data_IF_699683440484
#
_entry.id   IF_699683440484
#
_cell.length_a   1.000
_cell.length_b   1.000
_cell.length_c   1.000
_cell.angle_alpha   90.00
_cell.angle_beta   90.00
_cell.angle_gamma   90.00
#
_symmetry.space_group_name_H-M   'P 1'
#
loop_
_entity.id
_entity.type
_entity.pdbx_description
1 polymer ?
#
# COMPACT_ATOMS: atom_id res chain seq x y z
N UNK A 1 -6.16 -17.85 5.09
CA UNK A 1 -6.08 -16.37 5.59
C UNK A 1 -7.40 -15.54 5.18
N UNK A 2 -7.64 -14.96 4.05
CA UNK A 2 -8.58 -14.45 3.78
C UNK A 2 -10.11 -14.95 3.76
N UNK A 3 -10.36 -16.01 3.68
CA UNK A 3 -11.18 -16.84 3.52
C UNK A 3 -11.74 -17.11 4.63
N UNK A 4 -10.63 -17.83 5.62
CA UNK A 4 -10.95 -18.23 6.77
C UNK A 4 -10.83 -17.78 7.91
N UNK A 5 -9.92 -16.44 8.29
CA UNK A 5 -9.69 -15.78 8.90
C UNK A 5 -10.00 -14.17 8.53
N UNK A 6 -10.91 -13.50 8.35
CA UNK A 6 -11.03 -11.82 7.88
C UNK A 6 -10.82 -11.31 8.57
N UNK A 7 -10.97 -11.56 9.97
CA UNK A 7 -10.70 -10.81 10.86
C UNK A 7 -8.84 -10.56 11.16
N UNK A 8 -8.88 -11.56 11.09
CA UNK A 8 -7.20 -11.62 11.79
C UNK A 8 -6.05 -10.63 10.06
N UNK A 9 -6.72 -10.95 9.11
CA UNK A 9 -6.45 -10.27 7.49
C UNK A 9 -6.62 -8.82 7.85
N UNK A 10 -7.97 -8.15 8.70
CA UNK A 10 -7.96 -6.96 8.55
C UNK A 10 -7.30 -6.22 9.33
N UNK A 11 -6.39 -6.92 10.54
CA UNK A 11 -5.76 -6.21 11.60
C UNK A 11 -4.02 -6.24 11.03
N UNK A 12 -4.02 -7.49 9.81
CA UNK A 12 -2.54 -7.48 9.24
C UNK A 12 -1.29 -5.56 9.06
N UNK A 13 -2.56 -4.97 8.48
CA UNK A 13 -1.88 -3.72 7.65
C UNK A 13 -1.19 -2.48 9.20
N UNK A 14 -2.12 -3.00 10.47
CA UNK A 14 -1.76 -2.44 11.73
C UNK A 14 -0.49 -2.67 12.59
N UNK A 15 -0.58 -4.06 12.14
CA UNK A 15 0.73 -5.01 12.85
C UNK A 15 2.04 -4.20 11.34
N UNK A 16 1.97 -4.76 10.34
CA UNK A 16 2.71 -4.24 9.91
C UNK A 16 3.06 -3.27 9.66
N UNK A 17 2.74 -1.80 9.90
CA UNK A 17 3.28 -0.74 10.60
C UNK A 17 4.10 -0.03 10.98
N UNK A 18 4.07 -1.26 12.45
CA UNK A 18 4.93 -1.35 13.32
C UNK A 18 6.48 -1.62 13.10
N UNK A 19 6.65 -2.09 11.99
CA UNK A 19 7.78 -2.42 12.06
C UNK A 19 8.67 -0.98 10.62
N UNK A 20 9.83 -0.36 11.05
CA UNK A 20 10.83 0.28 10.34
C UNK A 20 11.22 -0.47 8.53
N UNK A 21 11.39 -0.68 8.01
CA UNK A 21 11.59 -1.02 6.91
C UNK A 21 12.57 -0.10 5.98
N UNK A 22 12.95 1.05 6.58
CA UNK A 22 13.68 1.62 5.93
C UNK A 22 13.63 1.71 4.69
N UNK A 23 14.85 3.01 3.76
CA UNK A 23 14.54 3.12 2.52
C UNK A 23 14.78 2.05 1.14
N UNK A 24 15.36 0.81 1.95
CA UNK A 24 15.83 0.01 0.59
C UNK A 24 14.80 -1.30 0.73
N UNK A 25 14.09 -1.81 -0.66
CA UNK A 25 12.94 -2.56 -0.14
C UNK A 25 13.46 -4.16 -0.06
N UNK A 26 14.85 -4.30 -0.70
CA UNK A 26 15.31 -5.28 -0.38
C UNK A 26 16.17 -5.20 0.54
N UNK A 27 16.06 -4.86 2.03
CA UNK A 27 16.75 -5.01 3.03
C UNK A 27 15.58 -6.14 4.08
N UNK A 28 16.19 -7.01 4.47
CA UNK A 28 15.71 -7.52 5.12
C UNK A 28 14.41 -7.21 6.45
N UNK A 29 13.29 -7.47 5.89
CA UNK A 29 11.96 -6.92 6.48
C UNK A 29 11.70 -8.21 7.71
N UNK A 30 11.25 -7.38 9.02
CA UNK A 30 11.61 -8.37 10.17
C UNK A 30 9.91 -9.46 10.29
N UNK A 31 9.47 -9.85 8.98
CA UNK A 31 8.80 -11.15 8.78
C UNK A 31 9.42 -12.27 7.70
N UNK A 32 10.71 -11.76 7.48
CA UNK A 32 11.41 -12.98 6.45
C UNK A 32 10.29 -13.09 5.20
N UNK A 33 9.51 -11.80 4.78
CA UNK A 33 8.99 -12.16 3.59
C UNK A 33 9.99 -11.83 2.68
N UNK A 34 9.18 -12.62 1.18
CA UNK A 34 9.64 -12.46 -0.13
C UNK A 34 8.56 -11.23 -0.32
N UNK A 35 9.98 -10.64 -1.45
CA UNK A 35 9.08 -9.18 -1.59
C UNK A 35 8.17 -9.85 -3.10
N UNK A 36 6.84 -9.43 -2.97
CA UNK A 36 5.58 -9.97 -4.40
C UNK A 36 6.00 -8.97 -5.09
N UNK A 37 6.74 -7.49 -4.95
CA UNK A 37 6.15 -6.60 -6.12
C UNK A 37 7.20 -4.57 -5.51
N UNK A 38 6.79 -4.29 -5.99
CA UNK A 38 7.24 -2.66 -5.79
C UNK A 38 5.96 -1.72 -5.99
N UNK A 39 5.47 -0.87 -5.64
CA UNK A 39 4.47 0.03 -5.73
C UNK A 39 5.44 1.41 -5.50
N UNK A 40 4.99 2.24 -6.98
CA UNK A 40 6.00 3.64 -6.56
C UNK A 40 4.74 4.20 -7.23
N UNK A 41 5.20 5.82 -7.61
CA UNK A 41 4.62 6.82 -8.53
C UNK A 41 5.68 7.15 -9.35
N UNK A 42 5.11 7.11 -11.29
CA UNK A 42 6.19 7.42 -12.09
C UNK A 42 6.49 8.94 -11.81
N UNK A 43 7.25 9.58 -13.18
CA UNK A 43 7.59 11.16 -12.99
C UNK A 43 6.10 11.68 -13.55
N UNK A 44 5.39 11.28 -14.08
CA UNK A 44 4.33 11.65 -14.36
C UNK A 44 3.37 11.16 -13.22
N UNK A 45 3.27 11.16 -12.13
CA UNK A 45 2.66 10.88 -11.20
C UNK A 45 1.48 10.07 -11.12
N UNK A 46 1.63 8.57 -11.88
CA UNK A 46 0.76 7.54 -12.36
C UNK A 46 1.65 6.66 -11.15
N UNK A 47 0.03 6.22 -10.04
CA UNK A 47 0.43 4.89 -9.65
C UNK A 47 0.78 4.10 -10.27
N UNK A 48 2.00 3.08 -9.75
CA UNK A 48 2.52 1.87 -10.95
C UNK A 48 3.03 0.55 -9.59
N UNK A 49 2.37 -0.74 -10.10
CA UNK A 49 2.93 -1.41 -9.21
C UNK A 49 3.64 -2.65 -10.50
N UNK A 50 4.49 -2.67 -9.93
CA UNK A 50 5.34 -3.80 -10.23
C UNK A 50 5.47 -5.16 -9.76
N UNK A 51 4.75 -6.42 -10.57
CA UNK A 51 4.47 -7.73 -9.54
C UNK A 51 5.55 -8.48 -9.94
N UNK A 52 6.14 -8.03 -11.31
CA UNK A 52 7.37 -8.76 -11.94
C UNK A 52 8.70 -8.89 -10.47
N UNK A 53 9.27 -10.27 -10.35
CA UNK A 53 10.28 -9.95 -9.01
C UNK A 53 10.85 -11.01 -9.38
N UNK A 54 12.62 -11.46 -9.20
CA UNK A 54 13.13 -12.42 -9.29
C UNK A 54 12.54 -13.65 -9.35
N UNK A 55 11.50 -14.20 -8.28
CA UNK A 55 10.96 -15.21 -7.73
C UNK A 55 9.72 -15.31 -8.97
N UNK A 56 8.64 -14.32 -9.21
CA UNK A 56 7.24 -14.23 -10.30
C UNK A 56 7.10 -13.55 -11.31
N UNK A 57 6.73 -14.09 -11.85
CA UNK A 57 6.47 -12.47 -13.46
C UNK A 57 5.22 -12.77 -13.72
N UNK A 58 4.07 -11.45 -12.95
CA UNK A 58 3.07 -11.38 -12.83
C UNK A 58 2.05 -10.61 -13.26
N UNK A 59 3.52 -9.06 -13.98
CA UNK A 59 3.32 -8.07 -14.43
C UNK A 59 2.99 -7.50 -13.78
N UNK A 60 3.06 -5.81 -14.04
CA UNK A 60 2.80 -4.75 -14.34
C UNK A 60 1.69 -4.20 -14.57
N UNK A 61 1.36 -2.86 -13.22
CA UNK A 61 -0.04 -2.46 -13.70
C UNK A 61 0.27 -0.62 -13.21
N UNK A 62 0.60 0.11 -14.28
CA UNK A 62 -0.04 1.50 -14.25
C UNK A 62 -1.31 1.59 -14.20
N UNK A 63 -2.22 2.27 -13.20
CA UNK A 63 -3.26 2.42 -12.83
C UNK A 63 -3.63 3.63 -12.99
N UNK A 64 -5.26 4.19 -12.21
CA UNK A 64 -5.51 5.83 -12.39
C UNK A 64 -6.93 5.30 -10.97
N UNK A 65 -6.93 6.37 -9.97
CA UNK A 65 -8.05 6.10 -9.72
C UNK A 65 -9.80 5.95 -10.34
N UNK A 66 -10.32 5.08 -9.86
CA UNK A 66 -11.55 4.68 -10.26
C UNK A 66 -12.40 4.74 -8.60
N UNK A 67 -12.10 4.75 -7.98
CA UNK A 67 -13.03 4.91 -6.90
C UNK A 67 -12.36 5.11 -5.22
N UNK A 68 -12.98 5.64 -4.47
CA UNK A 68 -12.32 5.38 -2.77
C UNK A 68 -13.68 5.61 -2.43
N UNK A 69 -12.94 5.17 -0.99
CA UNK A 69 -13.78 5.06 0.57
C UNK A 69 -13.33 5.72 1.74
N UNK A 70 -13.67 6.27 2.61
CA UNK A 70 -12.91 6.94 4.11
C UNK A 70 -12.72 5.33 4.51
N UNK A 71 -11.11 5.63 5.09
CA UNK A 71 -10.84 4.34 6.36
C UNK A 71 -11.87 4.09 7.02
N UNK A 72 -12.05 3.02 7.92
CA UNK A 72 -12.62 3.12 8.91
C UNK A 72 -12.24 3.75 9.97
N UNK A 73 -13.42 4.16 10.58
CA UNK A 73 -12.71 5.14 12.02
C UNK A 73 -11.89 4.72 13.16
N UNK A 74 -11.77 3.58 13.22
CA UNK A 74 -11.45 3.15 13.80
C UNK A 74 -10.17 2.13 13.42
N UNK A 75 -9.66 2.53 12.36
CA UNK A 75 -8.24 2.15 11.50
C UNK A 75 -7.15 2.64 12.13
N UNK A 76 -6.12 2.17 12.12
CA UNK A 76 -4.60 2.52 13.25
C UNK A 76 -3.99 3.76 12.38
N UNK A 77 -4.10 5.00 13.58
CA UNK A 77 -3.86 6.12 12.79
C UNK A 77 -2.29 6.33 12.27
N UNK A 78 -1.26 5.32 12.72
CA UNK A 78 0.49 5.61 12.62
C UNK A 78 0.96 4.21 13.54
N UNK A 79 2.17 4.51 13.42
CA UNK A 79 2.91 3.75 14.36
C UNK A 79 2.73 4.38 16.05
N UNK A 80 2.61 3.43 16.73
CA UNK A 80 2.00 2.97 18.04
C UNK A 80 0.72 3.66 18.47
N UNK A 81 0.29 3.73 17.27
CA UNK A 81 -1.62 4.08 17.16
C UNK A 81 -1.37 5.64 17.46
N UNK A 82 -0.48 6.44 16.51
CA UNK A 82 -0.49 7.87 16.54
C UNK A 82 -0.42 8.26 15.49
N UNK A 83 -0.42 9.51 15.18
CA UNK A 83 -0.50 10.00 13.52
C UNK A 83 -2.13 10.60 13.31
N UNK A 84 -2.06 10.48 11.73
CA UNK A 84 -3.32 11.67 11.19
C UNK A 84 -4.22 11.06 10.29
N UNK A 85 -4.32 9.42 10.69
CA UNK A 85 -4.89 8.62 10.27
C UNK A 85 -4.73 7.73 9.43
N UNK A 86 -5.89 6.79 8.73
CA UNK A 86 -4.97 6.28 7.62
C UNK A 86 -5.89 6.78 6.50
N UNK A 87 -4.86 6.51 5.13
CA UNK A 87 -5.27 6.72 3.72
C UNK A 87 -6.36 6.10 3.62
N UNK A 88 -7.36 6.83 2.47
CA UNK A 88 -8.29 6.26 2.18
C UNK A 88 -8.36 4.89 1.38
N UNK A 89 -9.25 3.80 1.40
CA UNK A 89 -9.52 3.12 0.36
C UNK A 89 -9.61 3.24 -0.76
N UNK A 90 -8.81 2.57 -1.61
CA UNK A 90 -9.23 2.88 -3.31
C UNK A 90 -9.63 1.47 -3.91
N UNK A 91 -10.11 2.27 -5.22
CA UNK A 91 -10.51 1.36 -6.19
C UNK A 91 -8.94 1.79 -7.16
N UNK A 92 -8.42 1.02 -7.93
CA UNK A 92 -7.57 1.89 -8.97
C UNK A 92 -7.93 0.58 -10.11
N UNK A 93 -7.64 1.25 -11.30
CA UNK A 93 -7.95 0.44 -12.62
C UNK A 93 -7.03 0.59 -13.66
N UNK A 94 -6.59 -0.31 -14.16
CA UNK A 94 -5.48 -0.21 -15.21
C UNK A 94 -5.81 0.77 -16.60
N UNK A 95 -4.82 1.38 -16.94
CA UNK A 95 -4.63 2.04 -17.87
C UNK A 95 -3.77 1.72 -19.04
N UNK A 96 -3.45 2.34 -19.84
CA UNK A 96 -2.14 1.82 -21.39
C UNK A 96 -1.15 1.71 -20.58
N UNK A 97 -0.62 0.04 -21.13
CA UNK A 97 0.64 -0.16 -20.31
C UNK A 97 0.82 -1.32 -19.26
N UNK A 98 -0.25 -1.86 -18.97
CA UNK A 98 -0.57 -2.90 -17.98
C UNK A 98 -0.22 -3.81 -18.73
N UNK A 99 0.38 -5.21 -18.20
CA UNK A 99 0.44 -6.75 -18.66
C UNK A 99 0.19 -7.67 -17.64
N UNK A 100 0.56 -8.72 -17.75
CA UNK A 100 -0.05 -9.60 -16.92
C UNK A 100 -1.33 -10.00 -17.13
N UNK A 101 -2.31 -9.23 -17.89
CA UNK A 101 -3.52 -8.77 -17.71
C UNK A 101 -4.41 -8.21 -16.88
N UNK A 102 -3.37 -7.77 -15.64
CA UNK A 102 -3.73 -7.20 -14.99
C UNK A 102 -4.65 -6.19 -15.11
N UNK A 103 -6.07 -5.84 -14.13
CA UNK A 103 -6.95 -5.07 -14.75
C UNK A 103 -7.59 -4.12 -13.86
N UNK A 104 -7.45 -4.46 -12.17
CA UNK A 104 -7.35 -3.71 -11.09
C UNK A 104 -7.01 -3.90 -10.13
N UNK A 105 -7.22 -3.03 -9.46
CA UNK A 105 -6.47 -3.32 -7.96
C UNK A 105 -7.31 -2.50 -6.85
N UNK A 106 -7.53 -3.09 -5.56
CA UNK A 106 -7.92 -2.65 -4.53
C UNK A 106 -7.06 -2.44 -3.58
N UNK A 107 -6.76 -1.39 -2.54
CA UNK A 107 -6.09 -1.11 -1.48
C UNK A 107 -7.33 -1.05 -0.46
N UNK A 108 -7.18 -1.77 0.43
CA UNK A 108 -8.20 -2.10 1.51
C UNK A 108 -7.67 -1.88 3.10
N UNK A 109 -8.01 -2.26 3.91
CA UNK A 109 -7.75 -2.60 5.54
C UNK A 109 -6.42 -1.45 5.50
N UNK A 110 -6.46 -0.06 5.48
CA UNK A 110 -5.25 1.23 5.63
C UNK A 110 -5.11 1.26 6.71
N UNK A 111 -3.41 1.32 7.09
CA UNK A 111 -3.11 1.93 8.34
C UNK A 111 -2.26 3.11 8.04
N UNK A 112 -2.37 4.33 8.94
CA UNK A 112 -1.29 5.44 8.58
C UNK A 112 -1.35 5.80 7.56
N UNK A 113 -0.56 7.01 7.18
CA UNK A 113 0.01 7.47 5.59
C UNK A 113 -0.79 8.47 5.30
N UNK A 114 -1.78 8.85 6.25
CA UNK A 114 -2.14 10.12 6.10
C UNK A 114 -1.50 11.66 6.51
N UNK A 115 -1.43 12.28 5.21
CA UNK A 115 0.07 13.45 5.76
C UNK A 115 -0.85 14.42 6.90
N UNK A 116 -0.39 15.36 7.65
CA UNK A 116 -0.09 16.30 8.38
C UNK A 116 -1.03 17.29 7.76
N UNK A 117 -1.73 17.90 8.51
CA UNK A 117 -2.55 19.25 7.98
C UNK A 117 -2.13 20.19 7.42
N UNK A 118 -0.56 20.37 7.73
CA UNK A 118 0.17 21.46 7.34
C UNK A 118 2.01 20.94 7.30
N UNK A 119 2.58 21.48 6.89
CA UNK A 119 4.16 20.87 7.04
C UNK A 119 4.62 21.44 8.22
N UNK A 120 3.78 22.63 8.73
CA UNK A 120 4.70 23.28 9.72
C UNK A 120 5.11 23.02 11.20
N UNK A 121 6.57 23.37 11.19
CA UNK A 121 7.28 22.19 11.81
C UNK A 121 7.96 20.82 11.73
N UNK A 122 7.61 21.06 10.02
CA UNK A 122 8.62 19.22 9.52
C UNK A 122 9.74 19.79 9.06
N UNK A 123 10.82 18.47 8.87
CA UNK A 123 11.72 18.92 8.28
C UNK A 123 11.57 18.81 7.19
N UNK A 124 12.60 19.46 5.80
CA UNK A 124 12.17 19.44 4.67
C UNK A 124 12.12 18.35 3.77
N UNK A 125 12.67 17.35 4.50
CA UNK A 125 11.90 16.09 3.76
C UNK A 125 11.74 14.97 4.86
N UNK A 126 10.33 14.42 4.87
CA UNK A 126 10.44 13.45 6.03
C UNK A 126 9.19 12.39 5.21
N UNK A 127 9.34 11.55 6.20
CA UNK A 127 8.08 10.03 5.57
C UNK A 127 7.41 10.23 6.48
N UNK A 128 5.79 9.76 5.54
CA UNK A 128 5.07 9.08 6.34
C UNK A 128 4.38 7.71 6.53
N UNK A 129 4.96 6.86 7.54
CA UNK A 129 4.38 5.42 7.62
C UNK A 129 3.46 5.20 7.29
N UNK A 130 3.01 3.98 6.10
CA UNK A 130 1.51 3.40 6.01
C UNK A 130 1.87 2.20 5.62
N UNK A 131 0.67 1.03 5.87
CA UNK A 131 0.53 0.01 5.46
C UNK A 131 -0.69 -0.45 4.96
N UNK A 132 -0.95 -1.38 4.38
CA UNK A 132 -2.16 -1.73 3.45
C UNK A 132 -2.47 -3.42 3.01
N UNK A 133 -3.58 -3.54 2.76
CA UNK A 133 -4.12 -4.87 1.88
C UNK A 133 -4.30 -4.35 0.60
N UNK A 134 -3.47 -5.16 -0.47
CA UNK A 134 -3.64 -5.06 -2.26
C UNK A 134 -4.20 -6.04 -2.39
N UNK A 135 -5.34 -6.08 -2.87
CA UNK A 135 -6.57 -6.88 -4.11
C UNK A 135 -6.20 -7.18 -5.19
N UNK A 136 -4.91 -8.22 -6.64
CA UNK A 136 -5.00 -7.89 -7.49
C UNK A 136 -5.90 -8.35 -8.15
N UNK A 137 -6.51 -7.99 -10.08
CA UNK A 137 -7.40 -8.82 -10.41
C UNK A 137 -7.03 -8.85 -12.04
N UNK A 138 -6.59 -10.02 -12.38
CA UNK A 138 -6.36 -10.44 -13.81
C UNK A 138 -7.68 -10.62 -14.13
N UNK A 139 -7.75 -10.73 -15.71
CA UNK A 139 -8.57 -11.36 -16.47
C UNK A 139 -7.87 -12.69 -17.10
#
# INVERSE_FOLDING_TARGET
IAATLPQVLNTLPGFALQFNLGPNPASPNPANLDVSGLHFFTGAGVPFFNLDTEKQQVGTLPCAKAGSAPAPADAVKGQGNKGEGAVAWLKLTAVDGATGNLQSVYRLNTAGGSPPATCQGMPAAFSVEYAAEYWFYST
#
